data_IF_441053927727
#
_entry.id   IF_441053927727
#
_cell.length_a   1.000
_cell.length_b   1.000
_cell.length_c   1.000
_cell.angle_alpha   90.00
_cell.angle_beta   90.00
_cell.angle_gamma   90.00
#
_symmetry.space_group_name_H-M   'P 1'
#
loop_
_entity.id
_entity.type
_entity.pdbx_description
1 polymer ?
#
# COMPACT_ATOMS: atom_id res chain seq x y z
N UNK A 1 1.24 -42.97 -32.88
CA UNK A 1 1.81 -41.60 -31.81
C UNK A 1 2.88 -41.29 -31.24
N UNK A 2 2.57 -40.12 -32.01
CA UNK A 2 3.13 -38.84 -31.85
C UNK A 2 2.78 -37.70 -30.48
N UNK A 3 3.31 -37.74 -29.34
CA UNK A 3 2.89 -36.67 -28.40
C UNK A 3 3.79 -35.58 -28.36
N UNK A 4 3.35 -34.31 -28.56
CA UNK A 4 3.63 -33.60 -29.23
C UNK A 4 3.60 -32.66 -27.81
N UNK A 5 4.97 -32.49 -26.77
CA UNK A 5 5.30 -32.30 -25.97
C UNK A 5 4.66 -30.96 -25.72
N UNK A 6 4.32 -29.92 -25.28
CA UNK A 6 3.80 -28.93 -25.45
C UNK A 6 4.32 -28.27 -24.34
N UNK A 7 5.53 -28.01 -24.62
CA UNK A 7 6.62 -27.26 -23.50
C UNK A 7 6.00 -25.56 -23.27
N UNK A 8 5.40 -25.51 -22.01
CA UNK A 8 4.96 -23.94 -21.79
C UNK A 8 5.90 -23.31 -21.63
N UNK A 9 5.85 -22.41 -22.77
CA UNK A 9 6.99 -21.46 -22.96
C UNK A 9 6.49 -20.19 -21.74
N UNK A 10 6.65 -20.02 -20.51
CA UNK A 10 6.84 -19.06 -19.75
C UNK A 10 7.57 -17.82 -20.29
N UNK A 11 7.22 -16.77 -21.20
CA UNK A 11 8.16 -15.51 -21.16
C UNK A 11 7.76 -14.65 -20.14
N UNK A 12 9.24 -13.76 -19.70
CA UNK A 12 8.83 -12.88 -18.87
C UNK A 12 8.54 -11.85 -19.28
N UNK A 13 7.39 -11.13 -19.18
CA UNK A 13 6.74 -9.73 -19.25
C UNK A 13 7.81 -8.63 -18.57
N UNK A 14 8.01 -7.41 -19.72
CA UNK A 14 8.58 -6.52 -19.43
C UNK A 14 8.47 -5.90 -18.54
N UNK A 15 8.60 -5.05 -17.31
CA UNK A 15 9.12 -4.93 -16.32
C UNK A 15 8.17 -3.30 -16.90
N UNK A 16 6.63 -3.27 -16.45
CA UNK A 16 5.88 -1.74 -17.11
C UNK A 16 6.58 -0.85 -15.61
N UNK A 17 6.08 0.52 -15.94
CA UNK A 17 6.83 1.04 -15.12
C UNK A 17 5.29 0.93 -14.08
N UNK A 18 4.75 1.14 -12.36
CA UNK A 18 3.73 1.02 -11.94
C UNK A 18 4.40 2.70 -11.03
N UNK A 19 3.18 3.49 -11.05
CA UNK A 19 3.26 4.31 -9.75
C UNK A 19 3.07 3.81 -8.53
N UNK A 20 3.46 2.55 -8.39
CA UNK A 20 3.27 2.24 -6.79
C UNK A 20 4.46 0.73 -7.03
N UNK A 21 4.66 0.31 -5.45
CA UNK A 21 5.36 -0.72 -5.82
C UNK A 21 5.06 -1.27 -3.59
N UNK A 22 4.68 -2.48 -4.41
CA UNK A 22 3.93 -3.86 -3.14
C UNK A 22 5.16 -4.49 -2.40
N UNK A 23 5.19 -4.64 -0.94
CA UNK A 23 5.89 -5.57 -0.78
C UNK A 23 5.10 -6.24 0.97
N UNK A 24 5.07 -7.54 0.68
CA UNK A 24 4.73 -8.50 1.52
C UNK A 24 4.89 -7.86 3.04
N UNK A 25 3.73 -7.82 3.79
CA UNK A 25 3.40 -7.98 5.53
C UNK A 25 3.46 -8.78 5.90
N UNK A 26 4.65 -9.67 5.87
CA UNK A 26 4.73 -11.41 6.80
C UNK A 26 3.78 -12.37 6.50
N UNK A 27 2.73 -11.78 6.10
CA UNK A 27 1.45 -13.06 6.37
C UNK A 27 0.75 -12.40 5.12
N UNK A 28 0.10 -13.98 4.65
CA UNK A 28 -0.78 -13.66 3.06
C UNK A 28 -1.87 -12.47 2.84
N UNK A 29 -2.05 -12.00 1.93
CA UNK A 29 -3.16 -10.83 1.72
C UNK A 29 -2.68 -9.30 2.35
N UNK A 30 -1.67 -9.16 3.44
CA UNK A 30 -1.34 -7.89 3.70
C UNK A 30 0.01 -7.37 3.03
N UNK A 31 0.09 -6.17 2.74
CA UNK A 31 1.11 -5.88 2.00
C UNK A 31 1.44 -4.43 2.43
N UNK A 32 2.45 -3.48 2.30
CA UNK A 32 2.81 -2.23 2.43
C UNK A 32 3.15 -1.75 1.02
N UNK A 33 2.59 -0.57 1.34
CA UNK A 33 2.45 -0.17 -0.13
C UNK A 33 3.26 1.22 -0.61
N UNK A 34 4.28 1.42 -1.24
CA UNK A 34 4.36 2.83 -1.66
C UNK A 34 4.19 2.96 -2.67
N UNK A 35 3.46 4.52 -2.66
CA UNK A 35 2.86 4.94 -3.84
C UNK A 35 3.01 6.85 -4.49
N UNK A 36 3.50 6.93 -5.58
CA UNK A 36 3.58 8.23 -6.18
C UNK A 36 3.31 7.89 -7.57
N UNK A 37 2.06 8.99 -7.65
CA UNK A 37 1.10 9.33 -8.96
C UNK A 37 0.60 10.32 -9.22
N UNK A 38 0.22 10.78 -10.42
CA UNK A 38 0.05 11.84 -10.34
C UNK A 38 -1.38 11.90 -10.66
N UNK A 39 -2.60 10.75 -9.91
CA UNK A 39 -3.82 10.79 -9.40
C UNK A 39 -3.81 11.28 -8.33
N UNK A 40 -4.89 11.99 -8.08
CA UNK A 40 -4.99 12.25 -6.16
C UNK A 40 -6.38 11.11 -5.96
N UNK A 41 -6.36 10.33 -5.07
CA UNK A 41 -7.29 9.43 -4.73
C UNK A 41 -8.50 10.02 -3.57
N UNK A 42 -8.20 11.34 -3.54
CA UNK A 42 -9.52 11.70 -3.23
C UNK A 42 -10.14 12.70 -3.70
N UNK A 43 -9.84 13.22 -5.13
CA UNK A 43 -10.73 14.01 -5.59
C UNK A 43 -10.64 13.27 -7.09
N UNK A 44 -9.89 12.62 -7.26
CA UNK A 44 -10.00 11.64 -9.06
C UNK A 44 -9.34 12.64 -10.06
N UNK A 45 -8.90 13.61 -9.59
CA UNK A 45 -7.96 14.60 -10.15
C UNK A 45 -6.41 14.31 -10.59
N UNK A 46 -6.07 14.64 -12.12
CA UNK A 46 -4.60 14.28 -12.21
C UNK A 46 -4.07 15.53 -12.14
N UNK A 47 -4.43 16.56 -11.88
CA UNK A 47 -3.40 18.17 -11.52
C UNK A 47 -3.07 18.19 -9.93
N UNK A 48 -3.69 17.17 -9.43
CA UNK A 48 -3.06 17.43 -7.99
C UNK A 48 -2.28 15.68 -7.55
N UNK A 49 -0.75 15.82 -7.30
CA UNK A 49 -0.54 14.50 -7.67
C UNK A 49 -0.07 13.82 -5.64
N UNK A 50 -0.39 12.73 -5.75
CA UNK A 50 0.11 12.09 -4.26
C UNK A 50 1.06 11.30 -4.01
N UNK A 51 1.49 11.49 -3.03
CA UNK A 51 2.60 10.36 -2.24
C UNK A 51 1.88 9.53 -1.26
N UNK A 52 2.01 8.26 -1.45
CA UNK A 52 1.22 7.67 -0.27
C UNK A 52 1.44 6.50 0.47
N UNK A 53 1.91 6.25 1.37
CA UNK A 53 2.37 4.68 2.09
C UNK A 53 0.78 4.57 2.70
N UNK A 54 0.78 2.95 2.34
CA UNK A 54 -0.37 2.30 2.56
C UNK A 54 0.00 0.91 3.43
N UNK A 55 -0.41 0.39 4.23
CA UNK A 55 -1.00 -0.93 4.62
C UNK A 55 -2.03 -1.54 3.95
N UNK A 56 -2.25 -2.17 2.98
CA UNK A 56 -2.79 -2.94 2.01
C UNK A 56 -3.68 -4.36 2.59
N UNK A 57 -4.75 -4.60 2.97
CA UNK A 57 -5.70 -5.75 3.64
C UNK A 57 -6.31 -6.30 2.30
N UNK A 58 -6.24 -7.47 1.53
CA UNK A 58 -6.74 -7.96 0.39
C UNK A 58 -7.62 -9.40 1.21
N UNK A 59 -8.32 -10.13 0.38
CA UNK A 59 -9.24 -11.13 0.56
C UNK A 59 -10.29 -11.24 1.07
N UNK A 60 -10.76 -12.57 1.49
CA UNK A 60 -11.99 -12.82 2.00
C UNK A 60 -12.07 -11.98 3.12
N UNK A 61 -10.89 -12.25 4.12
CA UNK A 61 -11.04 -11.96 5.54
C UNK A 61 -10.40 -10.27 5.49
N UNK A 62 -10.27 -9.94 4.60
CA UNK A 62 -9.65 -8.33 4.82
C UNK A 62 -10.67 -7.32 5.53
N UNK A 63 -12.12 -7.21 5.58
CA UNK A 63 -12.47 -6.49 6.46
C UNK A 63 -12.63 -6.97 7.54
N UNK A 64 -12.87 -8.17 8.39
CA UNK A 64 -12.43 -8.61 9.14
C UNK A 64 -11.28 -8.12 10.29
N UNK A 65 -9.87 -8.26 9.58
CA UNK A 65 -9.14 -8.10 9.75
C UNK A 65 -8.72 -6.34 9.96
N UNK A 66 -9.46 -5.81 9.48
CA UNK A 66 -9.16 -4.36 9.00
C UNK A 66 -10.26 -3.68 10.56
N UNK A 67 -10.81 -4.49 10.77
CA UNK A 67 -11.99 -4.13 12.01
C UNK A 67 -11.23 -4.49 13.10
N UNK A 68 -10.23 -5.45 13.31
CA UNK A 68 -9.78 -5.97 14.42
C UNK A 68 -8.36 -4.97 14.79
N UNK A 69 -7.94 -4.04 13.34
CA UNK A 69 -6.65 -3.40 13.55
C UNK A 69 -7.74 -1.95 14.11
N UNK A 70 -8.51 -1.40 13.81
CA UNK A 70 -9.38 -0.17 13.95
C UNK A 70 -9.72 -0.35 15.15
N UNK A 71 -10.21 -1.72 15.78
CA UNK A 71 -10.19 -1.54 17.55
C UNK A 71 -9.06 -0.92 17.88
N UNK A 72 -7.73 -0.97 17.86
CA UNK A 72 -6.23 -0.22 18.37
C UNK A 72 -6.07 0.78 17.51
N UNK A 73 -6.91 1.84 16.99
CA UNK A 73 -6.80 3.00 15.96
C UNK A 73 -5.90 4.15 16.70
N UNK A 74 -6.49 4.27 17.90
CA UNK A 74 -6.39 5.45 18.55
C UNK A 74 -4.15 5.21 19.24
N UNK A 75 -3.99 3.67 19.50
CA UNK A 75 -2.54 3.21 19.71
C UNK A 75 -1.69 3.48 18.46
N UNK A 76 -2.34 2.88 17.52
CA UNK A 76 -1.95 2.90 16.00
C UNK A 76 -1.49 4.35 15.74
N UNK A 77 -2.76 5.21 15.82
CA UNK A 77 -2.67 6.95 15.32
C UNK A 77 -1.41 7.64 16.01
N UNK A 78 -1.63 7.36 17.81
CA UNK A 78 -0.51 7.86 18.77
C UNK A 78 0.87 7.05 18.47
N UNK A 79 1.28 5.82 18.11
CA UNK A 79 2.48 5.24 18.05
C UNK A 79 3.35 5.70 16.56
N UNK A 80 2.07 5.88 15.15
CA UNK A 80 2.35 6.96 14.43
C UNK A 80 3.16 8.07 14.40
N UNK A 81 2.57 8.94 14.98
CA UNK A 81 2.31 10.44 15.30
C UNK A 81 1.93 11.03 14.30
N UNK A 82 0.91 10.80 13.84
CA UNK A 82 0.00 11.44 12.60
C UNK A 82 -0.90 10.43 12.56
N UNK A 83 -2.34 10.97 12.72
CA UNK A 83 -3.76 10.69 11.45
C UNK A 83 -3.69 9.31 10.54
N UNK A 84 -3.90 8.53 10.90
CA UNK A 84 -3.87 7.55 9.55
C UNK A 84 -5.36 7.70 9.08
N UNK A 85 -5.56 7.98 7.61
CA UNK A 85 -6.98 7.61 7.17
C UNK A 85 -6.82 5.90 7.03
N UNK A 86 -8.30 5.53 7.40
CA UNK A 86 -8.84 4.03 7.67
C UNK A 86 -9.89 4.06 6.23
N UNK A 87 -9.49 3.22 5.58
CA UNK A 87 -10.09 3.16 4.18
C UNK A 87 -11.08 1.97 4.15
N UNK A 88 -12.32 1.37 4.38
CA UNK A 88 -12.61 0.18 4.18
C UNK A 88 -13.78 0.47 3.46
N UNK A 89 -14.50 0.46 2.20
CA UNK A 89 -15.59 0.77 1.26
C UNK A 89 -16.30 -0.07 1.42
N UNK A 90 -17.69 -0.32 0.72
CA UNK A 90 -18.31 -1.59 0.69
C UNK A 90 -18.22 -2.11 -0.44
N UNK A 91 -18.90 -3.69 -0.31
CA UNK A 91 -18.50 -4.57 -1.96
C UNK A 91 -17.66 -4.33 -2.15
N UNK A 92 -16.11 -4.38 -1.88
CA UNK A 92 -15.16 -4.57 -2.04
C UNK A 92 -13.78 -5.25 -1.14
N UNK A 93 -13.37 -6.74 -1.80
CA UNK A 93 -12.51 -7.13 -1.15
C UNK A 93 -11.03 -6.83 -0.98
N UNK A 94 -11.18 -5.13 -0.43
CA UNK A 94 -9.56 -4.62 -0.15
C UNK A 94 -9.97 -3.49 0.62
N UNK A 95 -9.33 -4.01 1.72
CA UNK A 95 -9.47 -2.41 3.07
C UNK A 95 -7.65 -1.58 2.67
N UNK A 96 -7.41 0.01 3.14
CA UNK A 96 -6.50 0.00 2.54
C UNK A 96 -6.52 1.24 4.37
N UNK A 97 -5.01 1.13 5.01
CA UNK A 97 -4.95 2.47 6.19
C UNK A 97 -3.80 3.27 5.77
N UNK A 98 -3.81 4.05 5.08
CA UNK A 98 -2.74 5.09 5.01
C UNK A 98 -2.30 6.49 5.34
N UNK A 99 -1.43 7.12 4.88
CA UNK A 99 -0.70 8.24 5.32
C UNK A 99 -0.30 9.23 4.00
N UNK A 100 -1.34 10.28 3.79
CA UNK A 100 -1.80 10.89 2.46
C UNK A 100 -0.95 11.87 1.87
N UNK A 101 -0.03 12.79 1.03
CA UNK A 101 0.60 13.66 1.26
C UNK A 101 0.28 14.08 -0.10
N UNK A 102 -0.43 15.65 -0.83
CA UNK A 102 -0.46 16.13 -2.04
C UNK A 102 0.93 16.90 -2.17
N UNK A 103 1.63 16.63 -3.36
CA UNK A 103 3.04 16.59 -3.68
C UNK A 103 2.75 17.38 -5.13
N UNK A 104 3.78 17.88 -5.75
CA UNK A 104 4.50 17.92 -7.18
C UNK A 104 5.21 17.09 -7.49
N UNK A 105 4.90 16.47 -8.76
CA UNK A 105 6.05 15.52 -9.22
C UNK A 105 6.76 15.65 -10.06
N UNK A 106 6.51 17.32 -11.12
CA UNK A 106 7.12 17.84 -11.67
C UNK A 106 8.53 17.98 -11.22
N UNK A 107 8.01 18.96 -9.50
CA UNK A 107 9.49 19.16 -8.91
C UNK A 107 10.84 18.54 -8.44
N UNK A 108 11.11 18.30 -9.83
CA UNK A 108 12.57 17.41 -9.52
C UNK A 108 13.43 17.56 -7.90
N UNK A 109 13.45 18.75 -7.65
CA UNK A 109 14.40 19.37 -6.91
C UNK A 109 13.98 18.43 -5.31
N UNK A 110 12.46 18.42 -5.24
CA UNK A 110 12.32 17.63 -4.16
C UNK A 110 12.32 16.28 -3.96
N UNK A 111 12.39 15.21 -5.08
CA UNK A 111 12.13 14.08 -5.48
C UNK A 111 13.28 13.05 -3.94
N UNK A 112 14.09 13.86 -3.48
CA UNK A 112 14.97 13.02 -2.33
C UNK A 112 13.80 13.37 -0.99
N UNK A 113 13.15 14.05 -1.03
CA UNK A 113 12.46 14.33 -0.10
C UNK A 113 11.41 13.66 -0.11
N UNK A 114 10.49 13.64 -0.64
CA UNK A 114 9.97 12.71 -1.01
C UNK A 114 10.11 10.97 -0.67
N UNK A 115 11.34 9.75 -1.68
CA UNK A 115 11.46 9.47 -1.09
C UNK A 115 11.91 9.16 0.02
N UNK A 116 12.45 9.96 0.97
CA UNK A 116 12.80 9.77 2.55
C UNK A 116 11.51 9.81 3.19
N UNK A 117 10.68 10.48 2.82
CA UNK A 117 9.71 10.82 3.65
C UNK A 117 8.93 9.60 3.64
N UNK A 118 8.54 9.07 2.47
CA UNK A 118 8.11 7.75 2.02
C UNK A 118 8.74 6.41 2.85
N UNK A 119 9.67 6.44 2.67
CA UNK A 119 10.79 5.70 3.34
C UNK A 119 10.41 5.02 4.44
N UNK A 120 10.49 6.40 5.34
CA UNK A 120 10.67 6.57 6.90
C UNK A 120 8.95 6.02 7.59
N UNK A 121 8.14 6.61 6.59
CA UNK A 121 6.96 6.56 6.81
C UNK A 121 6.50 5.03 6.69
N UNK A 122 7.41 4.50 5.44
CA UNK A 122 7.04 2.80 5.34
C UNK A 122 7.46 2.26 6.43
N UNK A 123 8.94 2.01 6.96
CA UNK A 123 9.56 1.63 7.55
C UNK A 123 8.96 1.85 9.39
N UNK A 124 8.19 2.83 9.60
CA UNK A 124 7.33 2.83 10.70
C UNK A 124 6.34 2.15 11.06
N UNK A 125 5.41 2.26 9.68
CA UNK A 125 4.40 1.38 9.60
C UNK A 125 4.56 -0.04 9.55
N UNK A 126 6.09 -0.16 8.73
CA UNK A 126 6.20 -1.98 8.65
C UNK A 126 6.20 -2.42 10.70
N UNK A 127 7.50 -1.00 11.13
CA UNK A 127 7.19 -1.73 12.61
C UNK A 127 6.06 -2.29 13.45
N UNK A 128 4.89 -1.04 13.61
CA UNK A 128 4.02 -0.84 13.92
C UNK A 128 2.74 -2.56 13.55
N UNK A 129 2.73 -2.00 12.49
CA UNK A 129 2.01 -3.08 11.42
C UNK A 129 2.54 -4.76 11.62
N UNK A 130 3.83 -5.19 11.95
CA UNK A 130 4.25 -6.36 11.32
C UNK A 130 3.60 -7.01 13.09
N UNK A 131 4.10 -6.51 14.04
CA UNK A 131 3.95 -7.23 15.46
C UNK A 131 2.32 -7.42 15.44
N UNK A 132 1.71 -6.64 15.19
CA UNK A 132 -0.12 -7.00 15.19
C UNK A 132 -0.88 -7.89 14.12
N UNK A 133 -0.31 -7.90 13.05
CA UNK A 133 -0.71 -8.59 11.99
C UNK A 133 -0.09 -10.01 12.13
N UNK A 134 0.85 -10.63 13.22
CA UNK A 134 0.87 -11.49 13.73
C UNK A 134 0.29 -12.53 14.51
N UNK A 135 -0.58 -11.32 15.40
CA UNK A 135 -1.63 -11.97 16.29
C UNK A 135 -2.98 -12.45 15.82
N UNK A 136 -3.40 -11.24 14.47
CA UNK A 136 -4.14 -11.87 13.74
C UNK A 136 -5.21 -13.11 13.00
#
# INVERSE_FOLDING_TARGET
MSGEDNFFNISRPRPRPRPYMRVGLGRTHFNIVAVATFMDSLTEYFQSHELRSEIQLTGNYARDNFDRLEEERQGIDEEMGEDLSWYNPPNVNRCRIYIRHTIDLYDTDNWLEYHRSLSEKLNKMHQIFSARIATL
#
